data_IF_204185684597
#
_entry.id   IF_204185684597
#
_cell.length_a   1.000
_cell.length_b   1.000
_cell.length_c   1.000
_cell.angle_alpha   90.00
_cell.angle_beta   90.00
_cell.angle_gamma   90.00
#
_symmetry.space_group_name_H-M   'P 1'
#
loop_
_entity.id
_entity.type
_entity.pdbx_description
1 polymer ?
#
# COMPACT_ATOMS: atom_id res chain seq x y z
N UNK A 1 9.71 -0.89 -13.18
CA UNK A 1 9.90 0.23 -11.34
C UNK A 1 10.73 -0.86 -10.68
N UNK A 2 11.49 -0.21 -10.11
CA UNK A 2 12.48 -1.19 -8.47
C UNK A 2 11.37 -1.03 -7.06
N UNK A 3 11.85 -2.03 -6.05
CA UNK A 3 10.48 -2.26 -5.21
C UNK A 3 11.17 -0.70 -4.44
N UNK A 4 12.15 0.34 -4.57
CA UNK A 4 11.99 1.01 -3.99
C UNK A 4 11.41 2.03 -4.35
N UNK A 5 11.20 2.21 -5.66
CA UNK A 5 10.41 3.58 -6.39
C UNK A 5 9.23 3.14 -6.04
N UNK A 6 8.57 1.67 -6.16
CA UNK A 6 7.13 1.46 -5.67
C UNK A 6 6.68 1.82 -4.30
N UNK A 7 7.98 1.67 -3.43
CA UNK A 7 7.79 2.30 -2.18
C UNK A 7 7.71 3.65 -1.72
N UNK A 8 8.28 4.39 -2.19
CA UNK A 8 8.23 6.05 -2.50
C UNK A 8 6.56 6.40 -2.80
N UNK A 9 6.49 5.45 -3.87
CA UNK A 9 4.92 6.39 -4.51
C UNK A 9 3.91 5.66 -3.36
N UNK A 10 3.86 4.56 -3.09
CA UNK A 10 3.07 3.97 -1.71
C UNK A 10 2.99 5.02 -0.40
N UNK A 11 4.37 5.25 -0.59
CA UNK A 11 4.37 6.60 0.84
C UNK A 11 3.24 7.73 1.29
N UNK A 12 3.32 8.23 0.06
CA UNK A 12 2.51 9.28 -0.84
C UNK A 12 0.99 8.76 -0.81
N UNK A 13 0.37 7.68 -1.48
CA UNK A 13 -0.47 7.02 -1.51
C UNK A 13 -0.93 6.85 0.16
N UNK A 14 -0.26 6.50 1.03
CA UNK A 14 -0.50 6.43 2.78
C UNK A 14 -0.71 7.23 3.25
N UNK A 15 -0.01 8.57 2.98
CA UNK A 15 -0.32 10.05 3.32
C UNK A 15 -1.84 10.42 3.30
N UNK A 16 -2.44 10.04 2.10
CA UNK A 16 -3.53 10.02 1.95
C UNK A 16 -5.07 9.16 2.60
N UNK A 17 -4.08 8.10 2.44
CA UNK A 17 -4.85 6.97 3.02
C UNK A 17 -5.38 6.64 4.75
N UNK A 18 -4.28 7.37 5.04
CA UNK A 18 -4.55 6.93 6.59
C UNK A 18 -4.88 8.53 7.17
N UNK A 19 -5.99 8.69 7.86
CA UNK A 19 -6.27 9.36 8.55
C UNK A 19 -5.51 10.07 9.58
N UNK A 20 -5.53 8.86 10.45
CA UNK A 20 -4.31 9.25 12.44
C UNK A 20 -3.78 8.18 11.82
N UNK A 21 -2.60 8.94 11.61
CA UNK A 21 -1.15 7.55 11.13
C UNK A 21 -0.71 7.83 12.41
N UNK A 22 -0.53 5.83 13.15
CA UNK A 22 0.46 5.83 14.16
C UNK A 22 1.70 6.03 13.87
N UNK A 23 2.03 5.76 12.24
CA UNK A 23 3.52 6.14 12.16
C UNK A 23 3.77 6.93 11.29
N UNK A 24 4.87 7.86 11.27
CA UNK A 24 5.46 8.95 10.25
C UNK A 24 5.51 8.23 8.92
N UNK A 25 4.57 8.69 7.67
CA UNK A 25 5.38 8.41 6.64
C UNK A 25 6.66 8.24 5.81
N UNK A 26 7.39 8.56 6.63
CA UNK A 26 8.77 8.52 6.68
C UNK A 26 8.95 7.22 7.42
N UNK A 27 8.55 7.17 8.16
CA UNK A 27 9.08 5.56 9.03
C UNK A 27 8.32 4.23 8.44
N UNK A 28 7.41 4.47 7.42
CA UNK A 28 6.89 3.20 7.03
C UNK A 28 8.27 2.16 6.60
N UNK A 29 7.92 1.43 6.97
CA UNK A 29 8.70 0.31 6.23
C UNK A 29 8.04 -1.23 5.54
N UNK A 30 8.77 -1.82 4.97
CA UNK A 30 8.10 -3.11 4.27
C UNK A 30 7.28 -4.07 5.60
N UNK A 31 8.00 -4.64 6.73
CA UNK A 31 7.49 -4.79 7.53
C UNK A 31 6.12 -4.25 8.50
N UNK A 32 5.67 -2.94 8.22
CA UNK A 32 4.70 -2.61 8.63
C UNK A 32 3.30 -3.02 8.25
N UNK A 33 2.38 -3.82 9.35
CA UNK A 33 1.31 -4.09 9.08
C UNK A 33 0.37 -2.86 8.84
N UNK A 34 -0.94 -3.24 7.50
CA UNK A 34 -1.62 -2.17 7.10
C UNK A 34 -2.61 -1.81 7.96
N UNK A 35 -2.97 -2.49 8.84
CA UNK A 35 -3.97 -2.62 9.87
C UNK A 35 -3.70 -2.29 11.75
N UNK A 36 -2.52 -3.04 11.57
CA UNK A 36 -1.81 -3.09 12.75
C UNK A 36 -1.08 -2.17 13.27
N UNK A 37 -0.14 -1.85 12.49
CA UNK A 37 0.85 -0.52 12.41
C UNK A 37 0.51 0.71 11.77
N UNK A 38 -0.06 0.61 10.79
CA UNK A 38 -0.25 2.23 9.89
C UNK A 38 -1.88 2.70 10.01
N UNK A 39 -2.89 1.52 11.08
CA UNK A 39 -4.26 1.79 11.50
C UNK A 39 -4.97 2.09 10.76
N UNK A 40 -5.18 1.35 9.47
CA UNK A 40 -5.99 1.54 8.13
C UNK A 40 -7.04 0.63 8.13
N UNK A 41 -8.27 1.04 8.48
CA UNK A 41 -9.55 0.75 8.31
C UNK A 41 -9.94 0.39 6.64
N UNK A 42 -10.86 -0.35 6.68
CA UNK A 42 -11.45 -0.73 5.54
C UNK A 42 -11.53 -0.25 3.98
N UNK A 43 -12.24 1.08 4.81
CA UNK A 43 -11.96 2.69 3.99
C UNK A 43 -10.75 3.19 3.56
N UNK A 44 -9.59 2.92 4.36
CA UNK A 44 -8.55 3.73 4.11
C UNK A 44 -8.03 2.04 2.84
N UNK A 45 -8.13 1.21 3.26
CA UNK A 45 -7.77 -0.33 1.99
C UNK A 45 -8.06 -0.11 0.87
N UNK A 46 -9.48 -0.03 0.63
CA UNK A 46 -10.03 -0.12 -0.92
C UNK A 46 -9.57 1.59 -1.14
N UNK A 47 -9.36 2.66 -0.59
CA UNK A 47 -8.86 3.91 -1.24
C UNK A 47 -7.44 3.63 -1.04
N UNK A 48 -6.66 2.60 -0.82
CA UNK A 48 -5.37 2.19 -1.03
C UNK A 48 -5.34 1.32 -2.67
N UNK A 49 -6.18 0.28 -2.58
CA UNK A 49 -6.28 -0.20 -3.65
C UNK A 49 -6.17 0.51 -5.14
N UNK A 50 -7.35 1.64 -4.73
CA UNK A 50 -7.72 2.30 -6.00
C UNK A 50 -6.66 3.74 -6.41
N UNK A 51 -6.27 3.70 -5.25
CA UNK A 51 -5.20 5.12 -5.91
C UNK A 51 -3.48 3.84 -6.18
N UNK A 52 -3.32 2.57 -5.89
CA UNK A 52 -2.69 2.06 -6.54
C UNK A 52 -2.85 1.71 -8.01
N UNK A 53 -4.25 1.52 -8.55
CA UNK A 53 -4.15 0.89 -9.77
C UNK A 53 -4.57 2.28 -10.52
N UNK A 54 -4.70 3.05 -9.98
CA UNK A 54 -4.40 4.77 -11.29
C UNK A 54 -2.65 4.92 -11.17
N UNK A 55 -2.10 4.87 -9.78
CA UNK A 55 -1.19 4.97 -9.97
C UNK A 55 -0.02 4.52 -10.63
N UNK A 56 -0.08 3.20 -10.51
CA UNK A 56 0.82 2.30 -11.40
C UNK A 56 0.02 1.69 -12.67
N UNK A 57 -1.14 1.92 -12.76
CA UNK A 57 -2.03 0.89 -13.78
C UNK A 57 -1.63 -0.29 -13.66
N UNK A 58 -2.29 -0.50 -12.98
CA UNK A 58 -2.65 -1.86 -12.72
C UNK A 58 -4.19 -2.16 -12.17
N UNK A 59 -4.57 -3.60 -12.28
CA UNK A 59 -5.64 -4.14 -11.62
C UNK A 59 -4.99 -5.20 -9.99
N UNK A 60 -6.09 -4.93 -9.44
CA UNK A 60 -6.34 -6.33 -8.41
C UNK A 60 -7.22 -7.18 -8.67
N UNK A 61 -7.35 -7.54 -9.73
CA UNK A 61 -8.18 -8.91 -10.41
C UNK A 61 -8.23 -10.42 -9.47
N UNK A 62 -6.94 -10.31 -8.90
CA UNK A 62 -6.86 -11.74 -8.70
C UNK A 62 -6.72 -11.78 -6.95
N UNK A 63 -6.66 -11.35 -6.67
CA UNK A 63 -6.63 -10.98 -4.87
C UNK A 63 -7.55 -9.93 -4.31
N UNK A 64 -8.20 -10.39 -2.91
CA UNK A 64 -8.42 -9.31 -2.08
C UNK A 64 -8.39 -8.61 -0.71
N UNK A 65 -8.64 -7.75 -0.47
CA UNK A 65 -8.24 -6.48 0.43
C UNK A 65 -7.47 -7.55 1.96
N UNK A 66 -7.85 -8.07 2.34
CA UNK A 66 -7.91 -9.34 2.96
C UNK A 66 -6.35 -10.15 3.10
N UNK A 67 -5.85 -10.36 1.61
CA UNK A 67 -4.83 -10.93 1.20
C UNK A 67 -3.62 -9.75 1.06
N UNK A 68 -3.23 -9.00 1.77
CA UNK A 68 -2.40 -7.60 1.97
C UNK A 68 -2.60 -7.30 3.29
N UNK A 69 -1.61 -8.03 4.15
CA UNK A 69 -1.77 -7.79 5.46
C UNK A 69 -0.43 -6.94 5.86
N UNK A 70 0.59 -6.67 4.99
CA UNK A 70 1.64 -5.75 5.02
C UNK A 70 2.08 -4.64 4.25
N UNK A 71 2.69 -3.83 4.55
CA UNK A 71 3.43 -3.25 3.19
C UNK A 71 3.83 -3.81 2.33
N UNK A 72 4.60 -4.78 2.32
CA UNK A 72 5.30 -5.55 1.53
C UNK A 72 4.40 -6.19 0.94
N UNK A 73 3.59 -6.66 1.16
CA UNK A 73 3.05 -7.28 0.46
C UNK A 73 2.21 -6.41 -0.67
N UNK A 74 1.94 -5.93 -0.31
CA UNK A 74 1.60 -4.23 -1.64
C UNK A 74 2.38 -4.33 -2.77
N UNK A 75 3.75 -4.07 -1.92
CA UNK A 75 5.17 -3.83 -2.87
C UNK A 75 5.12 -5.23 -3.65
N UNK A 76 5.35 -6.31 -3.19
CA UNK A 76 5.59 -7.61 -4.28
C UNK A 76 4.38 -7.65 -5.17
N UNK A 77 3.22 -7.32 -4.80
CA UNK A 77 2.02 -7.15 -5.96
C UNK A 77 2.30 -6.73 -6.64
N UNK A 78 2.36 -5.35 -6.67
CA UNK A 78 2.67 -4.53 -7.57
C UNK A 78 4.22 -4.68 -8.45
N UNK A 79 5.18 -5.02 -7.86
CA UNK A 79 6.52 -5.64 -8.16
C UNK A 79 6.07 -6.71 -9.44
N UNK A 80 5.58 -7.47 -9.56
CA UNK A 80 5.39 -8.41 -9.99
C UNK A 80 4.19 -8.37 -11.22
N UNK A 81 3.57 -7.65 -11.32
CA UNK A 81 2.59 -6.87 -12.29
C UNK A 81 3.31 -5.81 -12.86
N UNK A 82 4.27 -5.45 -12.76
CA UNK A 82 4.71 -3.62 -13.25
C UNK A 82 6.24 -4.37 -13.34
N UNK A 83 7.38 -5.16 -12.69
CA UNK A 83 8.61 -5.03 -12.60
C UNK A 83 9.15 -5.55 -13.68
#
# INVERSE_FOLDING_TARGET
MTKIEIQEKLREIFKLAVSNPQIAPENITPECGLTTDLGMTSMGLLYLVIAVEESFDIRFDDVGLADFKTVSDVIDYIYDKKG
#
